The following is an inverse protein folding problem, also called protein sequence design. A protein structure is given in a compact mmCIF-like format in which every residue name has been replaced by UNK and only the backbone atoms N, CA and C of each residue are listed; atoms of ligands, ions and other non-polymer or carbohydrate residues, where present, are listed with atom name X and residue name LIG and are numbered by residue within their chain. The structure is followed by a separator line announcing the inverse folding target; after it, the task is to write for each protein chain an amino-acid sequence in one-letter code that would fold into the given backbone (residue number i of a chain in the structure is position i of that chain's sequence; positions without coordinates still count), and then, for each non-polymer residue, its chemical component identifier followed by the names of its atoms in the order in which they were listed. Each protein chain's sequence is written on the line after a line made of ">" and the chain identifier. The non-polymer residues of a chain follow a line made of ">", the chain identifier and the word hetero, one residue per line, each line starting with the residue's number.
data_IF_012520128644
#
_entry.id   IF_012520128644
#
_cell.length_a   1.000
_cell.length_b   1.000
_cell.length_c   1.000
_cell.angle_alpha   90.00
_cell.angle_beta   90.00
_cell.angle_gamma   90.00
#
_symmetry.space_group_name_H-M   'P 1'
#
loop_
_entity.id
_entity.type
_entity.pdbx_description
1 polymer ?
#
# COMPACT_ATOMS: atom_id res chain seq x y z
N UNK A 1 6.98 -11.47 -36.12
CA UNK A 1 7.96 -11.69 -36.34
C UNK A 1 7.89 -12.41 -35.07
N UNK A 2 7.68 -14.17 -35.11
CA UNK A 2 7.62 -14.37 -33.47
C UNK A 2 8.92 -15.75 -33.36
N UNK A 3 10.27 -15.37 -34.00
CA UNK A 3 11.59 -15.85 -34.22
C UNK A 3 11.63 -17.00 -32.73
N UNK A 4 10.80 -17.96 -32.62
CA UNK A 4 11.57 -18.58 -31.59
C UNK A 4 12.35 -18.33 -29.99
N UNK A 5 10.66 -17.72 -29.51
CA UNK A 5 11.00 -16.99 -28.10
C UNK A 5 11.02 -18.26 -27.28
N UNK A 6 10.59 -18.94 -27.32
CA UNK A 6 10.33 -20.53 -26.70
C UNK A 6 11.69 -20.96 -26.78
N UNK A 7 12.29 -21.94 -27.55
CA UNK A 7 13.66 -21.96 -27.71
C UNK A 7 15.00 -21.17 -27.25
N UNK A 8 14.86 -19.57 -27.30
CA UNK A 8 15.93 -18.57 -26.49
C UNK A 8 15.46 -18.93 -25.16
N UNK A 9 14.43 -18.72 -24.32
CA UNK A 9 13.83 -18.64 -23.05
C UNK A 9 14.31 -20.08 -22.74
N UNK A 10 14.10 -21.45 -23.42
CA UNK A 10 14.59 -22.66 -22.47
C UNK A 10 16.32 -22.91 -22.75
N UNK A 11 16.74 -22.31 -23.60
CA UNK A 11 18.40 -22.10 -23.87
C UNK A 11 18.95 -21.40 -22.65
N UNK A 12 18.35 -20.57 -22.44
CA UNK A 12 18.61 -19.09 -20.91
C UNK A 12 18.74 -19.92 -19.93
N UNK A 13 17.60 -20.44 -19.81
CA UNK A 13 17.30 -21.15 -18.75
C UNK A 13 18.31 -22.02 -18.01
N UNK A 14 18.00 -23.07 -18.71
CA UNK A 14 18.90 -24.32 -19.23
C UNK A 14 21.02 -23.60 -18.75
N UNK A 15 21.53 -22.70 -19.14
CA UNK A 15 22.80 -22.09 -18.84
C UNK A 15 22.49 -21.36 -17.09
N UNK A 16 21.25 -21.26 -16.89
CA UNK A 16 21.53 -20.74 -15.29
C UNK A 16 21.61 -21.37 -14.34
N UNK A 17 22.64 -20.84 -13.53
CA UNK A 17 23.42 -21.84 -11.92
C UNK A 17 21.96 -22.00 -11.15
N UNK A 18 21.75 -23.81 -10.34
CA UNK A 18 20.89 -24.20 -9.50
C UNK A 18 20.43 -23.43 -8.83
N UNK A 19 20.74 -22.83 -8.08
CA UNK A 19 20.31 -21.86 -7.12
C UNK A 19 18.92 -20.67 -7.51
N UNK A 20 19.66 -19.73 -8.73
CA UNK A 20 18.87 -19.10 -9.44
C UNK A 20 17.42 -20.03 -10.32
N UNK A 21 17.58 -20.84 -10.46
CA UNK A 21 16.66 -21.78 -10.90
C UNK A 21 15.26 -21.38 -10.18
N UNK A 22 15.33 -21.54 -8.66
CA UNK A 22 14.09 -21.71 -8.12
C UNK A 22 13.67 -20.05 -8.00
N UNK A 23 14.05 -18.73 -8.26
CA UNK A 23 13.90 -17.92 -8.32
C UNK A 23 12.99 -17.06 -9.74
N UNK A 24 13.62 -18.38 -10.68
CA UNK A 24 13.03 -18.04 -11.66
C UNK A 24 11.64 -18.59 -11.99
N UNK A 25 11.68 -19.69 -11.49
CA UNK A 25 10.05 -20.77 -11.21
C UNK A 25 9.66 -20.06 -10.63
N UNK A 26 9.51 -19.17 -9.39
CA UNK A 26 8.89 -18.03 -8.58
C UNK A 26 8.72 -17.25 -9.34
N UNK A 27 8.96 -16.65 -10.19
CA UNK A 27 8.93 -15.22 -11.30
C UNK A 27 7.73 -15.85 -12.48
N UNK A 28 8.14 -16.57 -12.52
CA UNK A 28 7.20 -17.38 -13.92
C UNK A 28 5.72 -17.72 -12.84
N UNK A 29 5.71 -18.35 -12.01
CA UNK A 29 4.58 -18.82 -11.40
C UNK A 29 4.13 -16.86 -11.11
N UNK A 30 4.60 -16.00 -10.47
CA UNK A 30 3.87 -14.73 -10.67
C UNK A 30 3.56 -14.16 -11.62
N UNK A 31 4.46 -13.93 -13.24
CA UNK A 31 3.82 -13.91 -14.15
C UNK A 31 2.52 -14.53 -15.07
N UNK A 32 1.64 -15.12 -13.90
CA UNK A 32 0.14 -15.54 -14.65
C UNK A 32 -0.72 -14.12 -13.73
N UNK A 33 0.53 -13.57 -13.07
CA UNK A 33 -0.86 -12.06 -12.35
C UNK A 33 -0.34 -11.08 -13.13
N UNK A 34 -1.76 -10.05 -13.82
CA UNK A 34 -1.33 -8.98 -15.07
C UNK A 34 -0.33 -7.54 -13.89
N UNK A 35 -0.46 -7.66 -12.54
CA UNK A 35 0.05 -6.80 -11.77
C UNK A 35 1.58 -7.23 -11.79
N UNK A 36 2.08 -8.48 -11.69
CA UNK A 36 3.48 -8.80 -11.71
C UNK A 36 4.22 -8.78 -13.42
N UNK A 37 3.04 -9.04 -14.11
CA UNK A 37 3.70 -8.59 -15.33
C UNK A 37 3.92 -7.31 -15.99
N UNK A 38 3.03 -6.26 -15.33
CA UNK A 38 3.38 -4.49 -15.46
C UNK A 38 4.92 -4.38 -14.35
N UNK A 39 4.57 -4.77 -13.49
CA UNK A 39 6.14 -4.53 -12.67
C UNK A 39 7.14 -5.07 -13.15
N UNK A 40 7.03 -5.94 -13.71
CA UNK A 40 8.30 -6.91 -14.61
C UNK A 40 9.04 -6.20 -15.75
N UNK A 41 7.82 -5.60 -16.20
CA UNK A 41 8.22 -4.68 -17.73
C UNK A 41 8.93 -3.56 -16.92
N UNK A 42 8.34 -2.60 -16.23
CA UNK A 42 8.60 -1.36 -15.32
C UNK A 42 10.01 -1.68 -14.96
N UNK A 43 10.56 -2.92 -14.02
CA UNK A 43 11.73 -3.38 -13.80
C UNK A 43 12.85 -3.40 -14.81
N UNK A 44 12.33 -4.31 -15.71
CA UNK A 44 13.15 -4.31 -17.13
C UNK A 44 13.71 -3.16 -17.91
N UNK A 45 12.94 -1.88 -17.64
CA UNK A 45 12.83 -0.69 -18.11
C UNK A 45 13.72 -0.16 -17.17
N UNK A 46 14.52 -0.31 -16.20
CA UNK A 46 14.26 0.64 -14.58
C UNK A 46 13.54 1.44 -14.21
N UNK A 47 11.66 1.62 -14.19
CA UNK A 47 11.13 2.12 -14.12
C UNK A 47 10.72 1.83 -12.67
N UNK A 48 10.18 2.52 -11.55
CA UNK A 48 9.98 2.08 -10.80
C UNK A 48 8.71 1.14 -10.35
N UNK A 49 8.90 -0.44 -10.44
CA UNK A 49 7.98 -1.41 -10.74
C UNK A 49 6.86 -1.34 -9.89
N UNK A 50 6.88 -1.13 -8.63
CA UNK A 50 5.63 -1.17 -7.64
C UNK A 50 5.14 -0.09 -7.10
N UNK A 51 5.62 1.02 -7.80
CA UNK A 51 4.79 2.74 -7.21
C UNK A 51 3.61 2.57 -8.05
N UNK A 52 2.37 2.03 -8.16
CA UNK A 52 1.47 1.72 -8.88
C UNK A 52 0.71 3.25 -8.87
N UNK A 53 0.73 4.17 -9.39
CA UNK A 53 0.18 5.67 -9.35
C UNK A 53 -0.57 5.49 -7.93
N UNK A 54 -1.69 6.33 -7.89
CA UNK A 54 -2.92 6.52 -7.03
C UNK A 54 -3.99 5.99 -7.58
N UNK A 55 -4.52 4.97 -7.51
CA UNK A 55 -5.95 4.61 -8.04
C UNK A 55 -6.69 5.97 -7.83
N UNK A 56 -7.00 6.75 -6.31
CA UNK A 56 -7.26 7.79 -5.82
C UNK A 56 -6.28 8.95 -6.25
N UNK A 57 -5.79 9.69 -7.02
CA UNK A 57 -5.26 10.64 -7.30
C UNK A 57 -6.02 11.81 -7.19
N UNK A 58 -5.25 12.59 -5.99
CA UNK A 58 -5.78 13.66 -5.46
C UNK A 58 -5.72 15.01 -5.97
N UNK A 59 -4.48 14.68 -7.06
CA UNK A 59 -3.96 16.11 -7.85
C UNK A 59 -4.99 16.21 -8.57
N UNK A 60 -5.86 15.62 -9.17
CA UNK A 60 -7.06 15.86 -10.24
C UNK A 60 -8.51 16.16 -9.35
N UNK A 61 -8.54 16.48 -7.77
CA UNK A 61 -8.89 17.71 -7.38
C UNK A 61 -8.38 18.59 -7.07
N UNK A 62 -7.10 18.81 -7.29
CA UNK A 62 -6.21 20.44 -6.74
C UNK A 62 -5.79 19.83 -5.32
N UNK A 63 -5.17 19.47 -5.28
CA UNK A 63 -4.46 18.94 -3.82
C UNK A 63 -3.05 18.54 -4.27
N UNK A 64 -2.45 19.11 -3.01
CA UNK A 64 -0.44 18.94 -3.51
C UNK A 64 -0.59 17.36 -2.56
N UNK A 65 0.52 16.86 -2.91
CA UNK A 65 1.20 15.59 -2.28
C UNK A 65 1.86 16.52 -1.35
N UNK A 66 2.25 16.48 -0.56
CA UNK A 66 2.81 16.47 0.30
C UNK A 66 4.27 15.41 0.86
N UNK A 67 3.86 14.05 1.03
CA UNK A 67 4.55 12.70 1.72
C UNK A 67 3.87 11.51 1.21
N UNK A 68 4.44 10.46 0.79
CA UNK A 68 4.14 9.23 0.73
C UNK A 68 4.98 8.57 1.28
N UNK A 69 4.74 7.04 1.70
CA UNK A 69 5.44 6.04 2.52
C UNK A 69 5.56 5.32 1.62
N UNK A 70 7.01 4.82 0.70
CA UNK A 70 7.75 4.35 -0.11
C UNK A 70 8.34 2.85 0.38
N UNK A 71 7.68 2.29 1.43
CA UNK A 71 8.35 0.55 1.68
C UNK A 71 7.85 -0.30 0.99
N UNK A 72 8.26 -1.07 0.45
CA UNK A 72 7.89 -2.12 -0.33
C UNK A 72 6.72 -3.01 0.32
N UNK A 73 6.23 -3.82 -0.36
CA UNK A 73 5.31 -4.61 -0.68
C UNK A 73 5.34 -6.08 -0.64
N UNK A 74 5.16 -6.98 0.04
CA UNK A 74 3.84 -7.18 0.63
C UNK A 74 3.79 -7.27 1.80
N UNK A 75 2.49 -6.87 2.49
CA UNK A 75 1.78 -7.07 3.92
C UNK A 75 0.68 -7.97 3.65
N UNK A 76 0.96 -9.43 4.45
CA UNK A 76 -0.57 -10.29 4.34
C UNK A 76 -1.26 -9.13 5.13
N UNK A 77 -2.91 -9.14 4.62
CA UNK A 77 -4.45 -8.39 5.24
C UNK A 77 -4.27 -9.33 6.43
N UNK A 78 -4.45 -10.30 6.36
CA UNK A 78 -4.39 -11.09 7.85
C UNK A 78 -3.64 -11.00 8.86
N UNK A 79 -2.22 -10.55 8.67
CA UNK A 79 -1.14 -10.18 9.55
C UNK A 79 -1.28 -8.46 9.86
N UNK A 80 -2.04 -8.17 10.00
CA UNK A 80 -2.25 -6.77 10.01
C UNK A 80 -3.22 -6.98 11.35
N UNK A 81 -2.55 -6.25 12.48
CA UNK A 81 -2.62 -5.75 13.95
C UNK A 81 -3.26 -4.09 13.80
N UNK A 82 -4.11 -3.96 14.40
CA UNK A 82 -4.85 -2.55 14.71
C UNK A 82 -4.03 -2.09 16.03
N UNK A 83 -3.70 -0.30 15.96
CA UNK A 83 -2.67 0.00 17.09
C UNK A 83 -3.32 0.82 17.25
N UNK A 84 -3.69 1.44 18.57
CA UNK A 84 -4.28 2.49 19.62
C UNK A 84 -3.39 3.57 19.52
N UNK A 85 -3.41 4.98 18.42
CA UNK A 85 -1.94 5.81 18.30
C UNK A 85 -2.80 6.80 19.16
N UNK A 86 -3.87 7.66 19.81
CA UNK A 86 -4.20 8.76 20.09
C UNK A 86 -3.43 9.27 21.58
N UNK A 87 -2.63 10.16 22.04
CA UNK A 87 -2.48 10.84 22.47
C UNK A 87 -2.84 12.10 22.79
N UNK A 88 -3.29 12.97 23.77
CA UNK A 88 -3.97 14.52 23.64
C UNK A 88 -2.84 14.98 23.16
N UNK A 89 -3.77 15.89 22.02
CA UNK A 89 -3.25 17.28 21.11
C UNK A 89 -1.96 16.65 20.12
N UNK A 90 -1.78 16.42 18.64
CA UNK A 90 -0.89 16.61 17.73
C UNK A 90 -1.20 15.76 16.51
N UNK A 91 -1.66 15.89 15.74
CA UNK A 91 -1.69 15.55 14.34
C UNK A 91 -0.31 15.25 13.82
N UNK A 92 0.45 16.02 13.56
CA UNK A 92 2.20 15.89 13.02
C UNK A 92 2.78 14.85 13.57
N UNK A 93 2.31 14.75 14.89
CA UNK A 93 3.03 13.86 15.68
C UNK A 93 2.42 12.39 15.29
N UNK A 94 1.50 11.94 15.55
CA UNK A 94 0.73 11.28 14.38
C UNK A 94 1.99 10.32 13.85
N UNK A 95 2.30 11.26 12.77
CA UNK A 95 2.99 10.95 11.68
C UNK A 95 4.35 10.20 12.31
N UNK A 96 5.05 11.56 12.76
CA UNK A 96 6.17 10.74 13.91
C UNK A 96 6.09 9.55 14.45
N UNK A 97 5.03 9.60 15.06
CA UNK A 97 5.26 8.21 16.04
C UNK A 97 4.66 6.86 15.20
N UNK A 98 3.91 7.04 14.33
CA UNK A 98 3.19 5.99 13.50
C UNK A 98 4.73 5.27 12.87
N UNK A 99 5.47 6.52 12.58
CA UNK A 99 6.94 5.86 11.88
C UNK A 99 7.88 4.99 12.84
N UNK A 100 8.19 6.30 13.87
CA UNK A 100 9.20 5.99 15.08
C UNK A 100 9.03 5.03 15.81
N UNK A 101 7.54 5.01 16.12
CA UNK A 101 7.60 4.44 18.09
C UNK A 101 6.04 2.97 17.84
N UNK A 102 5.72 3.24 16.64
CA UNK A 102 4.50 2.09 16.47
C UNK A 102 4.51 1.60 15.29
N UNK A 103 5.83 1.31 14.75
CA UNK A 103 6.29 0.90 12.97
C UNK A 103 5.22 1.08 12.12
N UNK A 104 3.95 1.50 12.25
CA UNK A 104 3.09 1.36 11.35
C UNK A 104 2.97 2.50 9.60
N UNK A 105 3.75 1.72 9.05
CA UNK A 105 4.39 2.65 8.15
C UNK A 105 3.54 2.44 6.86
N UNK A 106 2.30 2.25 6.95
CA UNK A 106 1.44 2.51 5.71
C UNK A 106 0.78 3.72 5.08
N UNK A 107 0.74 3.62 3.99
CA UNK A 107 0.07 4.95 3.43
C UNK A 107 -1.16 4.44 2.29
N UNK A 108 -1.95 5.50 1.29
CA UNK A 108 -2.89 5.41 0.34
C UNK A 108 -2.24 4.48 -0.15
N UNK A 109 -1.58 3.81 -0.69
CA UNK A 109 -1.08 2.65 -1.82
C UNK A 109 -1.75 1.27 -1.14
N UNK A 110 -1.77 1.26 0.71
CA UNK A 110 -1.72 0.14 1.37
C UNK A 110 -3.54 0.12 1.60
N UNK A 111 -4.23 1.27 2.06
CA UNK A 111 -5.49 1.55 1.83
C UNK A 111 -6.09 1.26 0.55
N UNK A 112 -5.61 1.31 -0.85
CA UNK A 112 -6.22 1.14 -1.88
C UNK A 112 -6.05 -0.46 -2.08
N UNK A 113 -5.12 -1.15 -1.86
CA UNK A 113 -4.70 -2.33 -1.81
C UNK A 113 -6.00 -3.04 -0.95
N UNK A 114 -5.84 -2.56 0.14
CA UNK A 114 -7.33 -3.52 1.32
C UNK A 114 -8.11 -3.24 0.68
N UNK A 115 -8.47 -2.17 -0.20
CA UNK A 115 -9.83 -2.07 -0.35
C UNK A 115 -10.12 -2.70 -1.77
N UNK A 116 -9.49 -2.96 -2.19
CA UNK A 116 -9.53 -4.07 -3.51
C UNK A 116 -9.51 -5.70 -2.98
N UNK A 117 -8.79 -5.63 -1.85
CA UNK A 117 -8.82 -6.93 -1.66
C UNK A 117 -10.06 -7.02 -0.26
N UNK A 118 -10.65 -5.99 0.01
CA UNK A 118 -11.48 -5.54 1.04
C UNK A 118 -12.39 -7.02 1.74
N UNK A 119 -12.54 -8.00 1.11
CA UNK A 119 -12.68 -9.55 1.70
C UNK A 119 -11.98 -10.23 2.69
N UNK A 120 -10.33 -9.73 2.51
CA UNK A 120 -9.77 -10.44 3.31
C UNK A 120 -9.71 -9.74 4.58
N UNK A 121 -10.38 -8.36 4.93
CA UNK A 121 -10.22 -7.47 5.63
C UNK A 121 -10.96 -8.20 7.11
N UNK A 122 -10.17 -8.42 8.24
CA UNK A 122 -11.03 -9.26 9.24
C UNK A 122 -12.44 -8.39 10.18
N UNK A 123 -13.23 -8.86 9.69
CA UNK A 123 -14.57 -8.41 10.37
C UNK A 123 -14.62 -7.48 11.67
N UNK A 124 -13.87 -7.92 12.43
CA UNK A 124 -13.30 -7.31 13.65
C UNK A 124 -12.83 -6.07 13.54
N UNK A 125 -12.25 -5.73 12.33
CA UNK A 125 -11.49 -4.37 12.27
C UNK A 125 -12.86 -3.60 11.83
N UNK A 126 -13.92 -3.84 11.36
CA UNK A 126 -15.17 -2.88 10.95
C UNK A 126 -15.58 -2.34 12.05
N UNK A 127 -15.35 -1.75 13.36
CA UNK A 127 -15.53 -1.30 14.15
C UNK A 127 -14.78 -0.27 14.14
N UNK A 128 -13.35 0.11 13.32
CA UNK A 128 -12.33 1.18 13.49
C UNK A 128 -12.47 1.86 12.48
N UNK A 129 -12.23 3.27 12.72
CA UNK A 129 -11.24 3.99 11.42
C UNK A 129 -9.78 3.54 11.20
N UNK A 130 -9.45 3.07 10.24
CA UNK A 130 -8.31 2.46 9.60
C UNK A 130 -7.56 3.73 9.17
N UNK A 131 -6.39 4.31 9.84
CA UNK A 131 -5.70 5.35 9.69
C UNK A 131 -4.61 5.07 8.83
N UNK A 132 -3.80 5.75 7.74
CA UNK A 132 -3.00 5.65 6.79
C UNK A 132 -2.22 6.54 6.81
N UNK A 133 -1.18 6.95 7.90
CA UNK A 133 -0.51 8.40 8.23
C UNK A 133 0.37 8.50 7.43
N UNK A 134 0.99 7.55 7.00
CA UNK A 134 2.63 8.09 5.56
C UNK A 134 2.07 8.72 4.35
N UNK A 135 1.17 8.60 3.93
CA UNK A 135 0.82 9.51 2.69
C UNK A 135 -0.53 10.56 3.47
N UNK A 136 0.43 12.14 2.88
CA UNK A 136 0.14 13.31 3.47
C UNK A 136 -0.74 14.18 2.19
N UNK A 137 -1.24 14.49 1.87
CA UNK A 137 -2.11 15.55 0.85
C UNK A 137 -2.33 16.79 1.62
N UNK A 138 -2.44 17.79 0.68
CA UNK A 138 -3.06 19.52 1.39
C UNK A 138 -4.06 19.43 0.71
N UNK A 139 -4.91 19.92 1.25
CA UNK A 139 -6.07 20.06 0.33
C UNK A 139 -5.98 21.75 -0.40
N UNK A 140 -7.20 21.98 -0.78
CA UNK A 140 -7.53 23.36 -1.88
C UNK A 140 -7.18 24.69 -0.31
N UNK A 141 -7.54 24.24 0.80
CA UNK A 141 -7.30 25.09 1.60
C UNK A 141 -6.64 25.14 2.76
N UNK A 142 -5.69 24.66 2.40
CA UNK A 142 -4.29 24.51 2.64
C UNK A 142 -4.30 23.30 4.18
N UNK A 143 -5.56 22.49 4.34
CA UNK A 143 -5.33 21.55 5.19
C UNK A 143 -4.73 20.32 4.91
N UNK A 144 -4.18 19.67 5.98
CA UNK A 144 -3.11 18.23 5.79
C UNK A 144 -4.15 17.28 5.66
N UNK A 145 -4.42 16.62 4.78
CA UNK A 145 -5.23 15.40 4.90
C UNK A 145 -4.42 13.53 4.68
N UNK A 146 -5.07 12.50 5.59
CA UNK A 146 -4.19 11.82 5.39
C UNK A 146 -5.23 10.69 5.03
N UNK A 147 -5.54 9.50 4.31
CA UNK A 147 -6.07 8.37 4.31
C UNK A 147 -6.68 7.71 5.28
N UNK A 148 -7.78 7.35 4.99
CA UNK A 148 -8.45 5.94 6.15
C UNK A 148 -9.49 5.75 5.59
N UNK A 149 -9.83 4.28 6.01
CA UNK A 149 -10.57 3.78 5.76
C UNK A 149 -11.87 3.08 6.88
N UNK A 150 -13.43 3.22 6.35
CA UNK A 150 -13.99 3.04 7.03
C UNK A 150 -15.12 2.05 6.59
N UNK A 151 -15.72 1.05 7.62
CA UNK A 151 -16.42 0.64 7.12
C UNK A 151 -18.33 1.07 7.58
N UNK A 152 -18.87 0.91 5.87
CA UNK A 152 -20.03 1.84 6.01
C UNK A 152 -20.87 1.28 4.47
N UNK A 153 -22.70 0.90 4.81
CA UNK A 153 -22.85 0.56 3.71
C UNK A 153 -22.93 -0.42 3.28
N UNK A 154 -22.40 -1.37 4.27
CA UNK A 154 -21.65 -2.90 3.89
C UNK A 154 -20.68 -3.02 2.79
N UNK A 155 -20.03 -2.74 3.01
CA UNK A 155 -18.59 -2.01 2.37
C UNK A 155 -17.50 -1.58 2.67
N UNK A 156 -16.29 -1.74 2.42
CA UNK A 156 -15.07 -0.54 2.82
C UNK A 156 -14.81 0.61 2.06
N UNK A 157 -15.12 1.66 2.60
CA UNK A 157 -14.37 2.90 1.96
C UNK A 157 -13.75 3.49 1.79
N UNK A 158 -12.67 4.40 1.30
CA UNK A 158 -11.98 5.12 1.26
C UNK A 158 -12.51 6.74 1.79
N UNK A 159 -11.59 7.23 2.35
CA UNK A 159 -11.87 8.80 3.09
C UNK A 159 -10.51 9.62 3.24
N UNK A 160 -10.49 11.12 3.33
CA UNK A 160 -9.68 11.46 3.54
C UNK A 160 -9.96 12.40 5.09
N UNK A 161 -9.06 12.34 6.36
CA UNK A 161 -9.10 13.28 7.24
C UNK A 161 -8.36 14.21 7.46
N UNK A 162 -8.93 15.54 8.33
CA UNK A 162 -8.02 16.38 8.88
C UNK A 162 -7.17 16.22 9.88
N UNK A 163 -5.40 16.06 9.26
CA UNK A 163 -4.38 15.53 10.18
C UNK A 163 -4.46 16.55 11.95
N UNK A 164 -5.29 17.78 11.33
CA UNK A 164 -5.29 18.54 12.46
C UNK A 164 -6.41 18.41 13.56
N UNK A 165 -6.99 17.52 13.02
CA UNK A 165 -8.63 17.66 13.86
C UNK A 165 -8.06 16.41 14.58
N UNK A 166 -9.41 16.03 15.22
CA UNK A 166 -9.68 15.34 16.22
C UNK A 166 -10.26 13.77 15.94
N UNK A 167 -8.53 13.06 15.79
CA UNK A 167 -8.62 11.81 15.88
C UNK A 167 -10.15 11.10 17.08
N UNK A 168 -10.29 10.39 17.06
CA UNK A 168 -11.10 9.85 17.71
C UNK A 168 -10.85 8.30 18.36
N UNK A 169 -11.56 7.99 19.39
CA UNK A 169 -11.01 6.55 20.29
C UNK A 169 -10.93 5.38 19.33
N UNK A 170 -11.91 5.75 18.27
CA UNK A 170 -12.01 4.35 17.47
C UNK A 170 -10.76 4.45 16.25
N UNK A 171 -10.38 5.51 16.43
CA UNK A 171 -8.99 5.26 15.00
C UNK A 171 -8.08 4.69 15.95
N UNK A 172 -7.61 3.67 14.39
CA UNK A 172 -6.23 2.44 14.39
C UNK A 172 -5.72 2.77 13.14
N UNK A 173 -3.81 2.42 13.73
CA UNK A 173 -3.20 2.30 13.04
C UNK A 173 -2.98 1.15 12.60
N UNK A 174 -2.39 0.56 11.60
CA UNK A 174 -2.51 -0.42 10.80
C UNK A 174 -1.41 -0.80 10.63
N UNK A 175 -0.22 -1.79 11.69
CA UNK A 175 0.77 -3.06 11.32
C UNK A 175 1.02 -4.04 11.24
N UNK A 176 2.13 -5.03 10.24
CA UNK A 176 2.47 -6.20 10.33
C UNK A 176 2.31 -6.45 11.81
N UNK A 177 1.94 -7.70 12.25
CA UNK A 177 1.90 -8.71 13.70
C UNK A 177 3.18 -9.22 13.39
N UNK A 178 4.12 -8.97 14.64
CA UNK A 178 5.41 -9.60 14.89
C UNK A 178 5.64 -11.09 15.16
#
# INVERSE_FOLDING_TARGET
>A
MSKDMLGIAVRKLVTLPSPMLGIVCDHLDKLADPVWVNATKKFLRKEEAWLADFSRDMTKEGWTLLGDAREPWPISTADLEPVPFLKEKEGEELVRRSREELHANLGQRHAEYLLENQDEIPEELRKFLLVFPCTIWRDRRGNRRVPYLFWGGGRWQLGFDWLGGAFVSVCRLLRPRK
#
